data_IF_941210427387
#
_entry.id   IF_941210427387
#
_cell.length_a   1.000
_cell.length_b   1.000
_cell.length_c   1.000
_cell.angle_alpha   90.00
_cell.angle_beta   90.00
_cell.angle_gamma   90.00
#
_symmetry.space_group_name_H-M   'P 1'
#
loop_
_entity.id
_entity.type
_entity.pdbx_description
1 polymer ?
#
# COMPACT_ATOMS: atom_id res chain seq x y z
N UNK A 1 -2.62 0.26 9.58
CA UNK A 1 -2.14 1.29 10.50
C UNK A 1 -2.69 0.08 11.80
N UNK A 2 -1.87 -0.76 11.73
CA UNK A 2 -1.69 -2.35 12.79
C UNK A 2 -0.58 -1.96 13.85
N UNK A 3 0.70 -1.16 13.98
CA UNK A 3 0.83 -1.29 15.13
C UNK A 3 0.12 -0.42 16.34
N UNK A 4 0.59 -0.68 17.64
CA UNK A 4 -0.37 -0.10 18.39
C UNK A 4 0.91 1.50 18.81
N UNK A 5 0.36 2.30 19.18
CA UNK A 5 1.08 3.88 19.57
C UNK A 5 1.62 3.42 20.71
N UNK A 6 2.89 3.12 20.95
CA UNK A 6 3.73 3.00 22.08
C UNK A 6 4.78 3.93 22.70
N UNK A 7 5.01 4.41 23.70
CA UNK A 7 6.10 5.04 24.11
C UNK A 7 7.56 4.56 23.83
N UNK A 8 7.41 3.37 23.92
CA UNK A 8 8.56 2.32 23.50
C UNK A 8 8.78 1.10 22.75
N UNK A 9 8.58 1.52 21.43
CA UNK A 9 8.77 0.36 20.51
C UNK A 9 10.44 0.50 19.91
N UNK A 10 10.64 -0.94 20.32
CA UNK A 10 11.89 -1.57 19.42
C UNK A 10 11.90 -1.99 18.02
N UNK A 11 10.40 -1.45 17.72
CA UNK A 11 9.35 -1.90 16.59
C UNK A 11 11.16 -1.91 15.59
N UNK A 12 11.00 -2.23 14.38
CA UNK A 12 11.84 -2.62 13.05
C UNK A 12 11.12 -3.26 12.00
N UNK A 13 11.40 -3.36 11.06
CA UNK A 13 10.95 -3.80 9.74
C UNK A 13 10.30 -5.37 10.17
N UNK A 14 11.16 -6.05 10.62
CA UNK A 14 10.87 -7.74 10.91
C UNK A 14 9.25 -7.71 11.87
N UNK A 15 9.45 -6.21 12.57
CA UNK A 15 7.85 -6.19 13.76
C UNK A 15 6.83 -6.24 13.18
N UNK A 16 7.19 -5.12 11.73
CA UNK A 16 5.97 -4.62 10.64
C UNK A 16 5.68 -5.99 10.21
N UNK A 17 6.06 -6.16 9.37
CA UNK A 17 5.71 -7.68 8.42
C UNK A 17 5.43 -8.77 9.31
N UNK A 18 5.87 -9.01 10.74
CA UNK A 18 5.57 -9.92 11.47
C UNK A 18 3.80 -9.70 12.18
N UNK A 19 3.72 -8.36 12.57
CA UNK A 19 2.42 -7.89 12.26
C UNK A 19 1.36 -7.95 11.26
N UNK A 20 1.68 -7.60 9.70
CA UNK A 20 1.14 -7.64 8.61
C UNK A 20 0.89 -8.69 8.37
N UNK A 21 2.00 -10.11 8.90
CA UNK A 21 1.81 -11.36 8.33
C UNK A 21 -0.03 -12.06 9.45
N UNK A 22 0.22 -11.92 10.89
CA UNK A 22 -0.44 -11.87 11.26
C UNK A 22 -2.12 -11.89 11.09
N UNK A 23 -2.09 -10.54 10.64
CA UNK A 23 -3.16 -9.39 10.31
C UNK A 23 -4.42 -10.42 8.93
N UNK A 24 -2.69 -11.17 8.15
CA UNK A 24 -3.17 -11.40 6.81
C UNK A 24 -4.03 -12.86 7.03
N UNK A 25 -3.44 -13.29 8.18
CA UNK A 25 -3.52 -15.11 8.32
C UNK A 25 -4.71 -14.66 8.77
N UNK A 26 -5.15 -13.86 10.14
CA UNK A 26 -5.89 -13.87 10.17
C UNK A 26 -7.54 -13.84 9.61
N UNK A 27 -7.62 -12.56 8.47
CA UNK A 27 -8.44 -11.73 7.97
C UNK A 27 -8.41 -13.09 6.72
N UNK A 28 -7.78 -13.70 6.40
CA UNK A 28 -7.54 -14.95 5.37
C UNK A 28 -8.77 -16.28 6.30
N UNK A 29 -8.16 -16.46 7.20
CA UNK A 29 -8.78 -17.20 8.17
C UNK A 29 -10.79 -16.96 8.21
N UNK A 30 -10.47 -15.98 8.40
CA UNK A 30 -12.34 -14.96 8.63
C UNK A 30 -12.83 -14.91 7.66
N UNK A 31 -12.51 -14.54 6.67
CA UNK A 31 -13.61 -14.46 5.20
C UNK A 31 -12.34 -15.31 3.52
N UNK A 32 -12.56 -16.50 3.77
CA UNK A 32 -12.21 -17.29 2.89
C UNK A 32 -12.32 -16.84 1.35
N UNK A 33 -13.17 -16.43 1.18
CA UNK A 33 -14.06 -15.88 -0.20
C UNK A 33 -14.18 -14.66 -0.67
N UNK A 34 -13.59 -13.99 0.38
CA UNK A 34 -13.69 -12.57 0.00
C UNK A 34 -12.21 -11.92 -0.22
N UNK A 35 -12.28 -11.07 -0.92
CA UNK A 35 -11.20 -10.00 -1.37
C UNK A 35 -10.45 -9.57 -0.54
N UNK A 36 -9.48 -9.36 0.20
CA UNK A 36 -9.33 -8.73 1.19
C UNK A 36 -8.05 -7.47 0.37
N UNK A 37 -8.15 -6.56 0.06
CA UNK A 37 -7.43 -5.49 -0.57
C UNK A 37 -6.74 -4.68 0.50
N UNK A 38 -5.59 -4.49 0.57
CA UNK A 38 -4.58 -3.73 1.52
C UNK A 38 -4.28 -2.73 0.89
N UNK A 39 -4.10 -1.74 2.35
CA UNK A 39 -3.01 -0.22 1.94
C UNK A 39 -1.87 0.26 3.13
N UNK A 40 -1.05 0.74 2.92
CA UNK A 40 -0.17 0.62 4.32
C UNK A 40 -0.44 2.07 4.43
N UNK A 41 -0.38 2.05 5.97
CA UNK A 41 -0.73 3.26 6.88
C UNK A 41 0.48 3.54 7.22
N UNK A 42 -0.08 5.13 8.23
CA UNK A 42 1.51 5.63 8.52
C UNK A 42 2.43 4.80 9.52
N UNK A 43 1.27 4.09 10.18
CA UNK A 43 2.23 3.56 11.46
C UNK A 43 2.78 1.91 11.11
N UNK A 44 2.30 1.68 9.57
CA UNK A 44 2.70 0.32 8.88
C UNK A 44 4.09 0.79 8.93
N UNK A 45 5.11 1.63 9.14
CA UNK A 45 6.11 2.08 8.32
C UNK A 45 6.98 1.89 9.70
N UNK A 46 8.53 1.81 9.37
CA UNK A 46 9.89 1.77 10.27
C UNK A 46 10.66 2.29 9.77
N UNK A 47 10.70 3.49 10.18
CA UNK A 47 10.50 4.35 11.58
C UNK A 47 8.90 5.17 11.35
N UNK A 48 8.05 4.87 11.76
CA UNK A 48 6.63 5.45 12.45
C UNK A 48 6.44 6.71 10.93
N UNK A 49 5.54 7.04 10.30
CA UNK A 49 5.18 8.06 9.37
C UNK A 49 6.30 8.09 8.37
N UNK A 50 7.22 7.14 7.72
CA UNK A 50 8.42 7.54 7.09
C UNK A 50 8.31 6.14 6.27
N UNK A 51 7.90 6.94 4.77
CA UNK A 51 8.33 5.37 3.98
C UNK A 51 9.57 5.74 2.48
N UNK A 52 10.45 5.75 2.21
CA UNK A 52 11.32 5.77 1.33
C UNK A 52 11.21 5.71 0.05
N UNK A 53 11.71 6.05 -1.54
CA UNK A 53 11.48 6.14 -2.52
C UNK A 53 12.76 5.80 -3.13
N UNK A 54 13.68 5.78 -2.63
CA UNK A 54 14.98 5.38 -3.12
C UNK A 54 15.52 3.90 -2.96
N UNK A 55 16.20 3.07 -3.45
CA UNK A 55 17.42 2.18 -3.62
C UNK A 55 16.53 1.09 -2.70
N UNK A 56 16.72 1.86 -1.59
CA UNK A 56 16.17 0.24 -0.32
C UNK A 56 14.86 0.80 -0.34
N UNK A 57 13.75 1.44 -1.13
CA UNK A 57 12.53 0.86 -1.09
C UNK A 57 11.58 -0.14 -1.86
N UNK A 58 12.49 -0.63 -2.61
CA UNK A 58 12.63 -1.70 -3.01
C UNK A 58 12.15 -2.97 -2.51
N UNK A 59 13.25 -3.49 -1.33
CA UNK A 59 13.13 -4.45 -0.59
C UNK A 59 12.34 -4.07 0.52
N UNK A 60 11.89 -2.79 0.76
CA UNK A 60 11.09 -2.61 2.06
C UNK A 60 9.62 -2.82 1.48
N UNK A 61 9.19 -2.69 0.47
CA UNK A 61 7.74 -2.85 -0.29
C UNK A 61 7.50 -4.80 -0.23
N UNK A 62 8.60 -4.83 -0.83
CA UNK A 62 8.59 -6.20 -1.15
C UNK A 62 8.77 -7.37 0.24
N UNK A 63 8.91 -6.97 0.88
CA UNK A 63 8.94 -7.16 2.72
C UNK A 63 7.60 -7.63 3.09
N UNK A 64 6.44 -6.22 2.56
CA UNK A 64 5.01 -6.42 2.87
C UNK A 64 4.28 -7.49 2.14
N UNK A 65 4.97 -8.16 0.74
CA UNK A 65 4.57 -9.06 -0.20
C UNK A 65 4.69 -10.37 0.93
N UNK A 66 6.01 -10.70 0.82
CA UNK A 66 6.82 -11.53 0.56
C UNK A 66 6.80 -12.31 2.61
N UNK A 67 7.11 -11.37 3.27
CA UNK A 67 6.84 -11.48 4.91
C UNK A 67 6.13 -10.98 5.53
N UNK A 68 5.00 -9.87 4.99
CA UNK A 68 3.88 -9.94 5.42
C UNK A 68 2.45 -10.72 4.96
N UNK A 69 3.34 -11.40 4.61
CA UNK A 69 2.19 -12.56 3.44
C UNK A 69 1.00 -11.61 2.19
N UNK A 70 0.81 -10.02 1.70
CA UNK A 70 0.20 -9.94 1.09
C UNK A 70 0.18 -10.21 -0.39
N UNK A 71 1.01 -11.27 -0.66
CA UNK A 71 0.98 -11.72 -2.21
C UNK A 71 0.23 -13.07 -2.20
N UNK A 72 -0.51 -13.58 -0.86
CA UNK A 72 -1.92 -13.86 -0.55
C UNK A 72 -3.04 -12.98 -1.15
N UNK A 73 -2.94 -12.34 -0.23
CA UNK A 73 -3.98 -10.59 -0.77
C UNK A 73 -4.15 -10.51 -2.19
N UNK A 74 -2.92 -10.36 -2.93
CA UNK A 74 -3.02 -9.79 -3.90
C UNK A 74 -2.44 -10.67 -5.42
N UNK A 75 -2.22 -11.75 -5.08
CA UNK A 75 -2.22 -12.98 -6.37
C UNK A 75 -2.64 -12.80 -7.45
N UNK A 76 -3.69 -12.24 -7.41
CA UNK A 76 -4.38 -12.02 -9.12
C UNK A 76 -4.38 -10.13 -9.24
N UNK A 77 -2.87 -9.44 -9.07
CA UNK A 77 -2.83 -7.98 -9.21
C UNK A 77 -1.50 -7.87 -9.99
N UNK A 78 -1.00 -7.05 -10.70
CA UNK A 78 0.33 -6.80 -11.00
C UNK A 78 0.96 -6.08 -10.13
N UNK A 79 2.01 -6.32 -9.16
CA UNK A 79 2.39 -5.68 -7.90
C UNK A 79 3.43 -4.73 -8.24
N UNK A 80 4.19 -5.36 -9.37
CA UNK A 80 5.24 -4.36 -9.92
C UNK A 80 5.34 -2.91 -9.51
N UNK A 81 3.73 -2.19 -9.54
CA UNK A 81 3.67 -0.97 -8.87
C UNK A 81 3.87 -0.71 -7.48
N UNK A 82 3.46 -2.01 -6.95
CA UNK A 82 3.27 -2.11 -5.53
C UNK A 82 5.03 -2.25 -4.96
N UNK A 83 5.64 -3.16 -5.42
CA UNK A 83 7.34 -2.87 -5.37
C UNK A 83 7.93 -1.66 -5.31
N UNK A 84 7.40 -0.79 -6.46
CA UNK A 84 7.73 0.35 -6.84
C UNK A 84 7.53 1.77 -5.95
N UNK A 85 6.59 1.66 -5.37
CA UNK A 85 6.19 2.38 -4.42
C UNK A 85 4.79 2.57 -3.81
N UNK A 86 4.48 0.92 -3.15
CA UNK A 86 3.36 0.61 -2.30
C UNK A 86 1.99 0.85 -2.26
N UNK A 87 1.77 1.15 -4.02
CA UNK A 87 0.57 1.32 -4.74
C UNK A 87 0.06 0.29 -5.37
N UNK A 88 -1.26 -0.01 -5.93
CA UNK A 88 -1.86 -0.53 -6.83
C UNK A 88 -3.03 -0.48 -7.46
N UNK A 89 -3.19 -1.59 -8.72
CA UNK A 89 -4.79 -1.32 -8.99
C UNK A 89 -5.25 -2.53 -9.39
N UNK A 90 -6.83 -3.19 -8.88
CA UNK A 90 -6.73 -4.28 -9.27
C UNK A 90 -8.73 -4.04 -10.09
N UNK A 91 -8.48 -4.68 -10.99
CA UNK A 91 -9.68 -4.59 -11.29
C UNK A 91 -10.87 -5.82 -11.07
N UNK A 92 -11.70 -5.14 -10.36
CA UNK A 92 -12.32 -6.53 -9.66
C UNK A 92 -13.72 -6.92 -11.02
N UNK A 93 -14.57 -7.79 -10.98
CA UNK A 93 -15.26 -7.52 -12.01
C UNK A 93 -16.17 -6.99 -12.56
N UNK A 94 -16.46 -6.98 -13.74
CA UNK A 94 -16.83 -6.21 -14.94
C UNK A 94 -16.95 -5.32 -15.13
N UNK A 95 -15.68 -4.07 -14.50
CA UNK A 95 -15.61 -2.78 -14.78
C UNK A 95 -15.61 -2.39 -13.17
N UNK A 96 -15.43 -2.97 -12.30
CA UNK A 96 -15.03 -1.76 -11.17
C UNK A 96 -13.18 -1.73 -11.30
N UNK A 97 -13.02 -0.76 -10.93
CA UNK A 97 -11.14 -0.29 -10.43
C UNK A 97 -11.23 -0.13 -9.09
N UNK A 98 -10.51 -1.04 -8.33
CA UNK A 98 -10.11 -0.44 -6.83
C UNK A 98 -8.86 0.43 -7.18
N UNK A 99 -8.32 1.53 -6.53
CA UNK A 99 -7.21 2.05 -6.90
C UNK A 99 -6.64 1.85 -5.16
N UNK A 100 -5.80 1.30 -4.65
CA UNK A 100 -5.09 1.42 -3.63
C UNK A 100 -3.41 2.47 -3.30
N UNK A 101 -3.74 3.61 -2.85
CA UNK A 101 -2.87 4.43 -3.37
C UNK A 101 -2.24 4.78 -1.72
N UNK A 102 -0.91 5.22 -1.82
CA UNK A 102 0.16 4.69 -1.00
C UNK A 102 -0.09 6.47 -0.37
N UNK A 103 -0.94 6.52 0.29
CA UNK A 103 -0.75 8.23 1.17
C UNK A 103 0.57 8.90 2.15
N UNK A 104 0.89 7.49 2.62
CA UNK A 104 2.40 8.11 3.61
C UNK A 104 3.69 8.50 2.42
N UNK A 105 3.62 8.43 1.31
CA UNK A 105 4.50 9.21 0.20
C UNK A 105 4.14 11.19 0.23
N UNK A 106 2.38 11.71 1.06
CA UNK A 106 2.54 12.53 0.64
C UNK A 106 1.96 13.09 2.34
N UNK A 107 2.61 12.62 3.12
CA UNK A 107 1.97 12.73 4.64
C UNK A 107 2.99 13.43 5.06
N UNK A 108 3.15 14.74 5.46
CA UNK A 108 3.45 15.70 6.30
C UNK A 108 4.72 15.83 7.04
N UNK A 109 4.80 14.36 7.69
CA UNK A 109 5.87 13.93 8.62
C UNK A 109 6.84 12.86 7.61
N UNK A 110 6.35 12.31 6.65
CA UNK A 110 7.64 12.06 5.90
C UNK A 110 8.46 12.75 5.31
N UNK A 111 9.37 13.12 5.63
CA UNK A 111 10.25 14.21 5.21
C UNK A 111 11.49 13.87 4.24
N UNK A 112 11.43 12.21 3.79
CA UNK A 112 11.93 11.78 2.58
C UNK A 112 11.69 12.37 1.34
N UNK A 113 10.12 12.67 1.32
CA UNK A 113 9.76 12.94 0.29
C UNK A 113 9.16 14.14 -0.23
N UNK A 114 9.50 15.28 1.46
CA UNK A 114 8.79 16.19 1.08
C UNK A 114 9.08 17.39 0.02
N UNK A 115 10.55 17.22 -0.53
CA UNK A 115 10.55 17.89 -1.60
C UNK A 115 10.48 17.33 -2.67
N UNK A 116 9.61 16.59 -3.16
CA UNK A 116 9.29 15.70 -4.43
C UNK A 116 7.89 16.37 -4.95
N UNK A 117 7.79 16.63 -6.43
CA UNK A 117 6.48 16.76 -6.78
C UNK A 117 5.46 15.54 -6.75
N UNK A 118 6.33 14.56 -7.16
CA UNK A 118 5.57 13.18 -7.64
C UNK A 118 5.86 12.17 -6.96
N UNK A 119 6.61 11.70 -5.71
CA UNK A 119 7.19 10.51 -5.30
C UNK A 119 6.26 9.30 -5.63
N UNK A 120 7.66 8.29 -6.21
CA UNK A 120 7.44 7.12 -6.89
C UNK A 120 6.39 7.26 -8.10
N UNK A 121 6.44 8.59 -8.89
CA UNK A 121 5.55 9.08 -10.09
C UNK A 121 4.10 8.32 -9.66
N UNK A 122 3.69 8.68 -8.40
CA UNK A 122 1.88 7.64 -8.08
C UNK A 122 0.76 8.58 -8.62
N UNK A 123 1.56 9.87 -9.31
CA UNK A 123 0.34 11.21 -9.54
C UNK A 123 0.32 10.72 -11.00
N UNK A 124 1.34 10.48 -11.90
CA UNK A 124 1.63 10.28 -13.17
C UNK A 124 0.98 8.89 -13.48
N UNK A 125 1.25 7.84 -12.22
CA UNK A 125 0.09 6.51 -12.65
C UNK A 125 -0.95 6.83 -12.72
N UNK A 126 -1.51 7.11 -11.47
CA UNK A 126 -2.38 7.17 -10.82
C UNK A 126 -3.36 8.41 -12.02
N UNK A 127 -3.29 9.29 -12.76
CA UNK A 127 -4.07 9.86 -13.58
C UNK A 127 -3.85 8.66 -15.39
N UNK A 128 -3.04 7.50 -15.93
CA UNK A 128 -2.79 7.02 -16.73
C UNK A 128 -3.81 5.75 -16.63
N UNK A 129 -4.17 5.20 -14.59
CA UNK A 129 -4.69 4.62 -14.64
C UNK A 129 -5.84 5.04 -15.07
N UNK A 130 -7.24 6.28 -14.57
CA UNK A 130 -7.83 6.71 -14.50
C UNK A 130 -7.72 6.96 -15.77
N UNK A 131 -7.62 6.89 -16.82
CA UNK A 131 -8.24 7.38 -18.34
C UNK A 131 -7.96 6.22 -19.44
N UNK A 132 -7.46 5.32 -18.36
CA UNK A 132 -7.67 3.81 -19.29
C UNK A 132 -8.55 3.18 -18.78
N UNK A 133 -9.22 3.77 -17.31
CA UNK A 133 -10.18 3.13 -16.92
C UNK A 133 -11.70 3.62 -17.52
N UNK A 134 -11.28 5.30 -17.73
CA UNK A 134 -12.45 6.06 -18.51
C UNK A 134 -12.84 4.96 -19.92
N UNK A 135 -11.44 5.27 -20.64
CA UNK A 135 -11.39 4.07 -22.24
C UNK A 135 -12.50 2.87 -22.12
N UNK A 136 -11.95 2.24 -20.84
CA UNK A 136 -12.77 1.53 -20.54
C UNK A 136 -14.52 0.89 -20.07
N UNK A 137 -15.02 1.82 -19.98
CA UNK A 137 -15.78 2.71 -19.43
C UNK A 137 -16.25 1.19 -17.66
N UNK A 138 -14.83 1.51 -16.65
CA UNK A 138 -14.79 1.39 -15.74
C UNK A 138 -15.11 2.51 -14.67
N UNK A 139 -15.99 1.82 -13.30
CA UNK A 139 -16.00 2.70 -12.21
C UNK A 139 -14.79 2.42 -11.22
N UNK A 140 -14.53 3.79 -11.16
CA UNK A 140 -13.27 3.40 -10.06
C UNK A 140 -13.47 4.02 -8.64
N UNK A 141 -13.30 3.11 -7.60
CA UNK A 141 -13.31 3.68 -6.22
C UNK A 141 -11.59 3.54 -5.12
N UNK A 142 -11.57 4.23 -5.06
CA UNK A 142 -9.99 4.85 -4.70
C UNK A 142 -9.91 4.27 -2.82
N UNK A 143 -9.13 3.77 -2.04
CA UNK A 143 -8.63 3.58 -1.02
C UNK A 143 -7.49 3.93 -0.38
N UNK A 144 -7.63 5.25 0.04
CA UNK A 144 -6.53 5.54 1.46
C UNK A 144 -6.24 5.55 2.73
N UNK A 145 -5.48 5.99 3.45
CA UNK A 145 -5.47 5.72 4.56
C UNK A 145 -5.40 7.00 5.32
N UNK A 146 -4.69 8.10 4.64
CA UNK A 146 -4.26 9.43 5.43
C UNK A 146 -5.68 10.13 4.13
N UNK A 147 -5.91 11.43 4.67
CA UNK A 147 -7.02 12.49 3.71
C UNK A 147 -6.36 13.15 3.11
N UNK A 148 -6.74 13.19 1.90
CA UNK A 148 -5.99 14.38 1.28
C UNK A 148 -6.76 15.89 1.86
N UNK A 149 -5.15 16.74 2.17
CA UNK A 149 -5.44 17.74 3.33
C UNK A 149 -5.35 18.87 1.43
#
# INVERSE_FOLDING_TARGET
>A
DNLPHTKETHADWDEIYETQKNMTLLFRSLFEDMPILPSIGNHDTFPPNTLPIDNSSFGIYRGYLEKGGWNELLNNTDTSTFEKGGYYSMLMKEKLRIISLNTVLWYFQNKLTAKLNDPANQFQWLEEVLQNSSVNSEKVNKSLILPVT
#
